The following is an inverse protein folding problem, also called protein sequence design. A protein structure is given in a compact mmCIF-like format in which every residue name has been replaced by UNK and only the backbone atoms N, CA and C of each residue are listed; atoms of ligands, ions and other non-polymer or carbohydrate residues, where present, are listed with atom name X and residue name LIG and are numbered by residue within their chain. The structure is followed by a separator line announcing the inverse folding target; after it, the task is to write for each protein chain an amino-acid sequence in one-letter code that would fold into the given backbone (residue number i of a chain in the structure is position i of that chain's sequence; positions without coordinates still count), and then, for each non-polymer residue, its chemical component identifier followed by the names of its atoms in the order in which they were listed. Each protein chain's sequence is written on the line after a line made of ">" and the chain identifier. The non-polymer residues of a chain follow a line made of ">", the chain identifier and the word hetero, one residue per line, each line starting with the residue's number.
data_IF_717777045547
#
_entry.id   IF_717777045547
#
_cell.length_a   1.000
_cell.length_b   1.000
_cell.length_c   1.000
_cell.angle_alpha   90.00
_cell.angle_beta   90.00
_cell.angle_gamma   90.00
#
_symmetry.space_group_name_H-M   'P 1'
#
loop_
_entity.id
_entity.type
_entity.pdbx_description
1 polymer ?
#
# COMPACT_ATOMS: atom_id res chain seq x y z
N UNK A 1 5.52 25.63 15.67
CA UNK A 1 3.92 25.77 15.39
C UNK A 1 3.40 25.18 13.94
N UNK A 2 2.75 24.31 14.08
CA UNK A 2 2.66 23.06 13.01
C UNK A 2 1.31 23.89 12.13
N UNK A 3 0.62 25.29 11.80
CA UNK A 3 -0.20 25.53 11.41
C UNK A 3 -0.79 25.24 11.41
N UNK A 4 -1.95 24.95 12.03
CA UNK A 4 -3.33 23.64 12.59
C UNK A 4 -4.28 24.81 13.00
N UNK A 5 -4.75 25.07 11.61
CA UNK A 5 -5.95 25.97 11.94
C UNK A 5 -7.12 25.20 12.44
N UNK A 6 -7.55 24.42 12.77
CA UNK A 6 -8.55 23.33 13.98
C UNK A 6 -7.80 22.34 14.52
N UNK A 7 -8.26 22.63 16.11
CA UNK A 7 -7.87 21.20 16.73
C UNK A 7 -8.93 21.43 18.17
N UNK A 8 -9.17 19.50 18.03
CA UNK A 8 -10.61 19.10 18.96
C UNK A 8 -10.06 18.12 19.83
N UNK A 9 -10.23 18.57 20.96
CA UNK A 9 -9.53 17.26 22.20
C UNK A 9 -11.10 16.92 22.67
N UNK A 10 -11.17 15.64 22.74
CA UNK A 10 -12.19 15.04 23.66
C UNK A 10 -12.05 14.15 24.69
N UNK A 11 -12.55 14.25 25.81
CA UNK A 11 -12.37 13.02 27.44
C UNK A 11 -13.71 12.80 27.54
N UNK A 12 -14.79 12.82 26.99
CA UNK A 12 -16.04 12.30 26.68
C UNK A 12 -16.41 10.96 26.06
N UNK A 13 -16.65 9.81 26.75
CA UNK A 13 -16.66 8.65 26.25
C UNK A 13 -17.33 8.06 24.63
N UNK A 14 -19.03 9.41 24.54
CA UNK A 14 -19.54 9.60 23.50
C UNK A 14 -19.19 10.42 22.69
N UNK A 15 -18.59 11.19 23.05
CA UNK A 15 -17.85 12.12 21.52
C UNK A 15 -16.51 11.43 21.27
N UNK A 16 -15.48 11.17 22.16
CA UNK A 16 -14.85 10.25 21.30
C UNK A 16 -15.08 8.83 21.03
N UNK A 17 -15.70 8.25 20.38
CA UNK A 17 -16.31 7.45 19.86
C UNK A 17 -17.12 8.01 18.49
N UNK A 18 -17.23 9.24 18.75
CA UNK A 18 -17.66 9.53 17.41
C UNK A 18 -16.46 10.21 16.23
N UNK A 19 -15.27 10.87 17.40
CA UNK A 19 -14.38 10.74 16.45
C UNK A 19 -13.78 9.43 15.93
N UNK A 20 -13.46 8.20 16.70
CA UNK A 20 -12.78 7.25 15.95
C UNK A 20 -13.83 6.22 14.95
N UNK A 21 -15.31 6.84 14.94
CA UNK A 21 -16.68 6.70 13.89
C UNK A 21 -15.79 7.42 12.62
N UNK A 22 -15.38 8.48 12.92
CA UNK A 22 -14.93 8.92 11.79
C UNK A 22 -13.98 8.51 11.29
N UNK A 23 -12.89 8.00 12.31
CA UNK A 23 -11.91 7.06 11.40
C UNK A 23 -11.84 6.25 11.09
N UNK A 24 -12.61 5.06 11.47
CA UNK A 24 -13.46 3.83 11.13
C UNK A 24 -14.30 3.90 9.44
N UNK A 25 -14.34 5.15 9.46
CA UNK A 25 -15.33 5.00 7.94
C UNK A 25 -14.55 5.69 6.78
N UNK A 26 -13.04 6.10 7.18
CA UNK A 26 -12.16 6.44 6.37
C UNK A 26 -12.13 5.84 4.68
N UNK A 27 -12.00 4.62 4.94
CA UNK A 27 -12.03 3.48 3.88
C UNK A 27 -13.39 3.36 3.25
N UNK A 28 -14.21 2.96 3.98
CA UNK A 28 -15.51 3.20 3.08
C UNK A 28 -15.99 4.31 2.29
N UNK A 29 -15.64 5.67 2.99
CA UNK A 29 -16.40 6.83 2.15
C UNK A 29 -15.22 6.85 0.58
N UNK A 30 -13.64 6.29 0.97
CA UNK A 30 -12.66 6.94 -0.15
C UNK A 30 -13.10 5.50 -1.14
N UNK A 31 -13.80 4.33 -0.69
CA UNK A 31 -14.11 3.56 -1.76
C UNK A 31 -15.71 3.84 -2.44
N UNK A 32 -16.32 4.40 -2.16
CA UNK A 32 -17.45 5.42 -2.54
C UNK A 32 -17.11 6.09 -3.71
N UNK A 33 -15.99 6.91 -3.35
CA UNK A 33 -15.43 7.79 -4.49
C UNK A 33 -15.53 7.43 -5.90
N UNK A 34 -14.64 5.82 -5.71
CA UNK A 34 -14.57 5.61 -7.44
C UNK A 34 -15.33 4.31 -7.98
N UNK A 35 -15.54 4.14 -9.06
CA UNK A 35 -15.91 2.43 -9.72
C UNK A 35 -15.01 1.60 -9.31
N UNK A 36 -13.71 1.38 -9.52
CA UNK A 36 -12.58 0.84 -9.48
C UNK A 36 -11.33 1.18 -8.34
N UNK A 37 -10.97 0.46 -7.11
CA UNK A 37 -10.37 1.09 -6.37
C UNK A 37 -9.08 0.04 -6.03
N UNK A 38 -7.83 0.44 -6.13
CA UNK A 38 -6.66 -0.57 -6.15
C UNK A 38 -6.23 0.33 -4.67
N UNK A 39 -5.83 -0.45 -3.41
CA UNK A 39 -5.16 0.15 -2.57
C UNK A 39 -4.36 -0.83 -1.82
N UNK A 40 -3.01 -0.06 -2.06
CA UNK A 40 -1.70 -0.80 -1.18
C UNK A 40 -1.28 -0.29 0.04
N UNK A 41 -1.05 -0.86 1.01
CA UNK A 41 -0.35 -0.54 2.36
C UNK A 41 1.17 -0.86 2.37
N UNK A 42 1.85 0.02 2.52
CA UNK A 42 3.23 -0.17 2.29
C UNK A 42 3.61 0.85 4.33
N UNK A 43 4.77 0.03 4.08
CA UNK A 43 5.35 1.46 5.15
C UNK A 43 6.71 1.76 5.03
N UNK A 44 6.86 2.90 5.96
CA UNK A 44 8.13 3.81 5.61
C UNK A 44 8.55 4.40 6.90
N UNK A 45 10.18 4.76 7.36
CA UNK A 45 10.25 5.46 8.38
C UNK A 45 9.58 6.35 9.31
N UNK A 46 8.94 6.69 10.30
CA UNK A 46 7.92 7.74 10.31
C UNK A 46 8.34 9.06 10.30
N UNK A 47 9.58 9.05 9.87
CA UNK A 47 10.90 10.49 9.45
C UNK A 47 10.34 10.89 7.93
N UNK A 48 9.90 9.91 7.43
CA UNK A 48 9.68 9.68 5.53
C UNK A 48 8.03 9.67 5.81
N UNK A 49 7.20 9.85 6.53
CA UNK A 49 5.98 10.17 6.22
C UNK A 49 5.08 11.27 5.40
N UNK A 50 6.29 12.49 5.72
CA UNK A 50 5.89 13.69 4.94
C UNK A 50 6.40 13.70 3.49
N UNK A 51 7.15 13.05 3.76
CA UNK A 51 8.18 13.34 2.17
C UNK A 51 6.80 12.04 1.37
N UNK A 52 6.55 10.97 1.88
CA UNK A 52 5.74 10.00 1.47
C UNK A 52 4.11 10.78 0.93
N UNK A 53 3.51 11.78 1.81
CA UNK A 53 2.52 11.88 1.54
C UNK A 53 2.91 13.35 0.41
N UNK A 54 3.73 13.97 0.27
CA UNK A 54 4.36 14.48 -0.69
C UNK A 54 4.18 14.19 -1.84
N UNK A 55 4.91 12.88 -2.05
CA UNK A 55 5.05 12.26 -3.10
C UNK A 55 3.87 11.79 -4.19
N UNK A 56 3.08 11.19 -3.01
CA UNK A 56 1.66 10.84 -3.49
C UNK A 56 0.51 11.87 -3.74
N UNK A 57 1.39 13.02 -3.30
CA UNK A 57 -0.10 14.70 -3.84
C UNK A 57 0.35 14.60 -5.01
N UNK A 58 1.94 14.82 -5.39
CA UNK A 58 2.45 15.18 -6.80
C UNK A 58 2.10 14.06 -7.98
N UNK A 59 1.95 12.69 -7.53
CA UNK A 59 1.57 11.78 -8.06
C UNK A 59 -0.13 12.14 -8.87
N UNK A 60 -1.12 12.43 -7.74
CA UNK A 60 -2.30 12.81 -8.06
C UNK A 60 -2.51 13.99 -8.96
N UNK A 61 -1.95 14.87 -8.98
CA UNK A 61 -1.23 16.00 -9.92
C UNK A 61 -1.12 16.05 -11.21
N UNK A 62 -0.03 14.74 -11.05
CA UNK A 62 0.16 13.94 -12.90
C UNK A 62 -0.74 13.27 -13.34
N UNK A 63 -1.41 12.51 -12.68
CA UNK A 63 -2.18 11.86 -13.13
C UNK A 63 -3.57 12.09 -13.53
N UNK A 64 -4.53 11.38 -14.63
CA UNK A 64 -5.59 11.60 -14.54
C UNK A 64 -6.49 10.89 -13.46
N UNK A 65 -6.01 9.87 -13.27
CA UNK A 65 -6.59 9.16 -12.23
C UNK A 65 -6.56 9.97 -10.88
N UNK A 66 -7.48 9.87 -9.54
CA UNK A 66 -7.57 10.20 -8.36
C UNK A 66 -6.40 9.16 -7.05
N UNK A 67 -5.63 9.97 -6.78
CA UNK A 67 -4.92 9.08 -5.73
C UNK A 67 -4.83 9.95 -4.39
N UNK A 68 -5.16 9.03 -3.57
CA UNK A 68 -4.61 9.69 -1.96
C UNK A 68 -3.83 8.48 -1.45
N UNK A 69 -3.55 8.70 0.11
CA UNK A 69 -3.30 8.29 0.93
C UNK A 69 -3.53 8.35 2.48
N UNK A 70 -3.73 7.19 3.11
CA UNK A 70 -3.86 7.33 4.64
C UNK A 70 -3.08 6.20 5.64
N UNK A 71 -2.95 6.80 6.53
CA UNK A 71 -2.36 5.79 7.24
C UNK A 71 -2.14 5.55 8.88
N UNK A 72 -1.43 4.94 9.63
CA UNK A 72 -1.14 4.73 10.65
C UNK A 72 0.19 5.14 11.30
N UNK A 73 0.03 6.34 11.77
CA UNK A 73 1.40 7.40 11.73
C UNK A 73 2.21 7.07 12.45
N UNK A 74 1.51 6.36 13.70
CA UNK A 74 2.74 5.54 14.38
C UNK A 74 3.87 4.46 14.34
N UNK A 75 3.21 4.33 13.23
CA UNK A 75 4.42 2.83 12.95
C UNK A 75 4.10 2.85 11.61
N UNK A 76 4.33 4.13 10.59
CA UNK A 76 4.77 4.34 9.73
C UNK A 76 3.65 3.45 8.20
N UNK A 77 2.59 2.78 8.80
CA UNK A 77 1.88 2.23 7.61
C UNK A 77 0.85 3.20 7.23
N UNK A 78 1.31 3.00 5.61
CA UNK A 78 0.54 4.12 4.71
C UNK A 78 -0.23 3.48 3.59
N UNK A 79 -1.54 3.38 3.47
CA UNK A 79 -2.44 2.94 2.56
C UNK A 79 -2.36 3.95 1.49
N UNK A 80 -1.79 3.20 0.01
CA UNK A 80 -1.94 4.46 -0.93
C UNK A 80 -3.08 3.87 -1.94
N UNK A 81 -3.52 4.63 -1.97
CA UNK A 81 -5.09 4.61 -3.08
C UNK A 81 -5.08 4.58 -4.21
N UNK A 82 -5.25 3.95 -5.44
CA UNK A 82 -5.15 4.33 -7.06
C UNK A 82 -6.85 4.10 -7.63
N UNK A 83 -7.01 4.93 -7.85
CA UNK A 83 -8.96 5.22 -8.01
C UNK A 83 -9.15 5.70 -9.48
N UNK A 84 -9.61 4.11 -10.10
CA UNK A 84 -10.30 5.08 -11.49
C UNK A 84 -11.73 5.51 -11.38
N UNK A 85 -12.69 6.32 -12.22
CA UNK A 85 -14.14 6.39 -12.26
C UNK A 85 -14.65 5.82 -12.89
N UNK A 86 -14.12 4.95 -13.96
CA UNK A 86 -14.27 4.05 -15.01
C UNK A 86 -13.91 2.93 -15.66
N UNK A 87 -14.21 2.17 -16.44
CA UNK A 87 -13.51 1.10 -17.05
C UNK A 87 -12.51 1.26 -18.13
N UNK A 88 -13.02 2.53 -18.46
CA UNK A 88 -11.92 2.96 -19.96
C UNK A 88 -10.74 2.34 -19.92
N UNK A 89 -10.61 1.92 -21.14
CA UNK A 89 -9.16 1.60 -21.38
C UNK A 89 -7.65 1.91 -20.70
N UNK A 90 -7.88 3.10 -21.07
CA UNK A 90 -6.84 4.20 -20.99
C UNK A 90 -6.41 4.60 -19.23
N UNK A 91 -7.66 4.42 -18.20
CA UNK A 91 -7.82 4.68 -17.02
C UNK A 91 -7.03 3.28 -16.56
N UNK A 92 -7.55 2.05 -16.86
CA UNK A 92 -7.21 0.70 -16.39
C UNK A 92 -6.06 0.80 -16.48
N UNK A 93 -5.30 0.88 -17.69
CA UNK A 93 -3.83 0.61 -18.06
C UNK A 93 -2.68 1.67 -17.43
N UNK A 94 -3.46 3.00 -16.97
CA UNK A 94 -2.74 3.60 -15.97
C UNK A 94 -2.28 3.37 -14.37
N UNK A 95 -3.28 2.13 -13.94
CA UNK A 95 -3.04 1.87 -12.32
C UNK A 95 -1.89 1.32 -12.33
N UNK A 96 -1.31 0.54 -12.87
CA UNK A 96 -0.02 -0.52 -12.54
C UNK A 96 0.98 0.66 -13.10
N UNK A 97 1.42 1.38 -13.82
CA UNK A 97 2.72 1.97 -13.87
C UNK A 97 2.69 2.97 -12.50
N UNK A 98 1.37 3.50 -12.05
CA UNK A 98 1.58 4.27 -10.81
C UNK A 98 1.95 3.98 -9.74
N UNK A 99 1.00 2.62 -9.46
CA UNK A 99 1.15 1.51 -8.51
C UNK A 99 2.72 1.37 -8.03
N UNK A 100 3.44 0.52 -9.49
CA UNK A 100 4.91 0.62 -9.61
C UNK A 100 5.78 1.91 -9.47
N UNK A 101 5.41 2.93 -9.84
CA UNK A 101 6.36 4.51 -9.45
C UNK A 101 6.17 4.56 -7.74
N UNK A 102 5.19 4.20 -7.18
CA UNK A 102 4.53 4.37 -5.52
C UNK A 102 5.41 3.28 -5.22
N UNK A 103 5.75 2.34 -5.46
CA UNK A 103 6.72 1.24 -4.68
C UNK A 103 7.85 1.89 -4.86
N UNK A 104 8.59 1.82 -5.93
CA UNK A 104 10.06 2.00 -6.17
C UNK A 104 10.44 3.24 -4.89
N UNK A 105 9.33 4.53 -5.14
CA UNK A 105 9.45 5.17 -4.41
C UNK A 105 9.46 4.99 -2.45
N UNK A 106 8.75 4.15 -2.20
CA UNK A 106 8.56 3.58 -0.51
C UNK A 106 10.40 3.07 -0.30
N UNK A 107 10.34 1.96 -1.23
CA UNK A 107 11.92 1.77 -1.19
C UNK A 107 12.70 2.92 -1.19
N UNK A 108 12.98 3.92 -2.19
CA UNK A 108 13.98 4.98 -1.76
C UNK A 108 13.94 5.18 -0.60
N UNK A 109 12.79 5.33 -0.16
CA UNK A 109 12.59 6.23 1.54
C UNK A 109 13.18 5.31 2.44
N UNK A 110 13.60 3.91 1.77
CA UNK A 110 14.27 2.77 3.38
C UNK A 110 12.88 2.18 3.43
N UNK A 111 11.63 2.38 2.94
CA UNK A 111 10.69 1.81 3.55
C UNK A 111 10.20 0.14 3.04
N UNK A 112 9.23 -0.49 2.81
CA UNK A 112 8.66 -1.68 2.44
C UNK A 112 7.80 -1.87 2.03
N UNK A 113 7.56 -3.06 0.86
CA UNK A 113 6.64 -3.06 -0.28
C UNK A 113 5.05 -3.31 0.69
N UNK A 114 5.05 -4.20 2.32
CA UNK A 114 3.82 -4.02 3.16
C UNK A 114 3.87 -3.50 4.43
N UNK A 115 3.22 -2.87 4.73
CA UNK A 115 2.42 -2.39 6.18
C UNK A 115 2.26 -3.92 7.23
N UNK A 116 1.10 -4.40 6.79
CA UNK A 116 0.26 -5.21 7.42
C UNK A 116 -0.19 -6.30 6.41
N UNK A 117 -0.53 -6.27 5.10
CA UNK A 117 -1.25 -6.84 4.74
C UNK A 117 -1.00 -8.49 3.90
N UNK A 118 0.63 -7.83 3.94
CA UNK A 118 1.28 -9.44 2.96
C UNK A 118 1.42 -8.67 1.89
N UNK A 119 1.86 -9.71 1.10
CA UNK A 119 2.65 -9.62 -0.44
C UNK A 119 1.15 -10.40 -1.36
N UNK A 120 0.87 -11.76 -0.96
CA UNK A 120 -0.11 -12.56 -1.60
C UNK A 120 -0.06 -12.63 -2.77
N UNK A 121 -1.02 -12.32 -3.75
CA UNK A 121 -0.84 -12.12 -5.26
C UNK A 121 -0.85 -10.88 -5.62
N UNK A 122 -1.11 -9.78 -5.17
CA UNK A 122 -1.20 -8.69 -5.61
C UNK A 122 -0.08 -7.41 -5.66
N UNK A 123 1.06 -7.81 -4.84
CA UNK A 123 2.51 -7.31 -4.96
C UNK A 123 3.15 -8.45 -5.03
N UNK A 124 3.31 -9.55 -5.55
CA UNK A 124 4.21 -10.36 -5.61
C UNK A 124 5.26 -10.33 -7.20
N UNK A 125 4.48 -9.27 -8.09
CA UNK A 125 5.43 -8.75 -9.11
C UNK A 125 6.54 -7.27 -8.62
N UNK A 126 6.63 -7.28 -7.44
CA UNK A 126 7.11 -5.86 -7.00
C UNK A 126 8.52 -6.40 -6.17
N UNK A 127 7.98 -8.20 -5.72
CA UNK A 127 9.12 -8.36 -4.39
C UNK A 127 10.71 -8.30 -5.30
N UNK A 128 10.53 -8.71 -6.42
CA UNK A 128 11.80 -8.44 -7.06
C UNK A 128 12.84 -7.19 -6.56
N UNK A 129 11.64 -5.73 -6.33
CA UNK A 129 12.08 -4.36 -6.21
C UNK A 129 12.82 -4.66 -4.85
N UNK A 130 12.57 -5.06 -3.50
CA UNK A 130 13.02 -5.30 -2.17
C UNK A 130 14.24 -6.04 -2.32
N UNK A 131 13.92 -7.21 -2.85
CA UNK A 131 14.81 -8.24 -2.38
C UNK A 131 15.40 -8.50 -3.62
N UNK A 132 16.50 -8.83 -3.43
CA UNK A 132 17.67 -10.00 -4.54
C UNK A 132 17.35 -11.37 -4.81
N UNK A 133 17.48 -11.65 -5.76
CA UNK A 133 17.53 -13.04 -6.39
C UNK A 133 18.23 -14.45 -5.08
N UNK A 134 19.08 -14.16 -4.79
CA UNK A 134 19.74 -14.72 -3.84
C UNK A 134 18.87 -15.09 -2.26
N UNK A 135 17.97 -13.76 -2.01
CA UNK A 135 17.29 -13.57 -0.70
C UNK A 135 16.02 -14.54 -0.89
N UNK A 136 14.96 -14.16 -2.28
CA UNK A 136 14.15 -14.97 -2.37
C UNK A 136 14.07 -15.97 -2.60
N UNK A 137 15.55 -16.73 -3.27
CA UNK A 137 15.45 -18.04 -3.16
C UNK A 137 15.91 -18.92 -2.11
N UNK A 138 16.36 -18.37 -1.03
CA UNK A 138 16.20 -18.29 0.54
C UNK A 138 14.92 -18.28 1.28
N UNK A 139 13.97 -17.62 1.32
CA UNK A 139 12.73 -17.43 1.44
C UNK A 139 11.75 -18.36 0.47
N UNK A 140 11.97 -18.68 -0.51
CA UNK A 140 11.11 -19.86 -1.28
C UNK A 140 11.78 -21.16 -0.65
N UNK A 141 13.06 -21.19 -0.30
CA UNK A 141 13.79 -22.84 -0.27
C UNK A 141 13.34 -22.88 1.73
N UNK A 142 12.80 -22.27 2.37
CA UNK A 142 12.14 -22.22 3.83
C UNK A 142 10.48 -22.71 3.33
N UNK A 143 9.70 -22.20 2.49
CA UNK A 143 8.59 -22.51 2.28
C UNK A 143 8.58 -23.96 1.56
N UNK A 144 9.31 -24.43 0.76
CA UNK A 144 9.36 -25.70 0.35
C UNK A 144 9.94 -27.02 1.19
N UNK A 145 10.39 -26.38 2.21
CA UNK A 145 10.84 -27.09 3.50
C UNK A 145 9.82 -27.90 4.17
N UNK A 146 8.79 -26.57 4.20
CA UNK A 146 7.47 -26.91 5.09
C UNK A 146 6.41 -26.74 4.63
N UNK A 147 5.86 -26.93 2.83
CA UNK A 147 5.32 -27.40 2.23
C UNK A 147 5.84 -27.80 0.88
N UNK A 148 6.04 -28.62 0.88
CA UNK A 148 6.55 -29.30 -0.54
C UNK A 148 6.08 -29.32 -2.05
N UNK A 149 5.20 -30.15 -1.39
CA UNK A 149 3.99 -29.70 -2.39
C UNK A 149 2.95 -28.66 -3.05
N UNK A 150 3.26 -27.51 -2.45
CA UNK A 150 2.68 -26.45 -2.41
C UNK A 150 0.82 -26.40 -2.34
N UNK A 151 0.84 -26.95 -1.44
CA UNK A 151 -1.20 -27.38 -1.05
C UNK A 151 -1.04 -26.02 -0.19
N UNK A 152 -0.18 -25.15 0.52
CA UNK A 152 -0.41 -24.30 1.27
C UNK A 152 -0.83 -22.93 0.39
N UNK A 153 -1.87 -21.92 0.21
CA UNK A 153 -1.69 -20.76 -0.69
C UNK A 153 -1.08 -20.62 -1.72
N UNK A 154 -1.04 -21.52 -2.62
CA UNK A 154 -0.46 -21.85 -3.68
C UNK A 154 -0.56 -20.98 -4.62
N UNK A 155 1.13 -20.29 -5.49
CA UNK A 155 1.25 -19.50 -6.50
C UNK A 155 0.95 -18.41 -5.88
N UNK A 156 0.46 -18.06 -4.66
CA UNK A 156 1.01 -16.70 -3.88
C UNK A 156 2.54 -16.15 -3.04
N UNK A 157 2.84 -14.96 -3.09
CA UNK A 157 4.00 -14.78 -2.56
C UNK A 157 5.04 -14.71 -3.23
N UNK A 158 5.68 -16.21 -3.93
CA UNK A 158 6.85 -16.05 -4.63
C UNK A 158 6.64 -15.36 -6.10
N UNK A 159 7.57 -14.80 -6.55
CA UNK A 159 7.43 -14.78 -8.21
C UNK A 159 7.63 -16.50 -9.18
N UNK A 160 6.87 -16.66 -10.15
CA UNK A 160 6.76 -17.70 -10.42
C UNK A 160 8.31 -17.84 -10.97
N UNK A 161 9.15 -17.77 -11.44
CA UNK A 161 10.41 -17.97 -12.03
C UNK A 161 11.55 -18.47 -11.08
N UNK A 162 11.04 -18.69 -9.14
CA UNK A 162 11.86 -19.35 -8.64
C UNK A 162 11.88 -20.62 -8.20
N UNK A 163 10.37 -21.27 -9.12
CA UNK A 163 10.09 -22.47 -8.84
C UNK A 163 10.28 -23.45 -10.70
N UNK A 164 10.50 -22.63 -11.59
CA UNK A 164 11.20 -22.77 -12.53
C UNK A 164 12.47 -23.18 -13.04
N UNK A 165 12.55 -24.45 -13.31
CA UNK A 165 13.78 -25.38 -13.28
C UNK A 165 14.43 -24.94 -15.16
#
# INVERSE_FOLDING_TARGET
>A
RNHATYLRQESDPEKVELLWKVRRNVSKAVKALAKYRVSEDVAVPNSKIPETVAFVSELNRSSRLRINCWGHAGDGNIHINVMAMSDAPEEMAEIEPLLERAMRKILELGGTLTGEHGIGLAKKRYLGLEFDRPTLAAMARIKTTFDPDFRFNPGKLFPDYLFST
#
